data_IF_727290755249
#
_entry.id   IF_727290755249
#
_cell.length_a   1.000
_cell.length_b   1.000
_cell.length_c   1.000
_cell.angle_alpha   90.00
_cell.angle_beta   90.00
_cell.angle_gamma   90.00
#
_symmetry.space_group_name_H-M   'P 1'
#
loop_
_entity.id
_entity.type
_entity.pdbx_description
1 polymer ?
#
# COMPACT_ATOMS: atom_id res chain seq x y z
N UNK A 1 2.18 16.41 26.01
CA UNK A 1 2.81 15.19 25.56
C UNK A 1 2.91 14.18 26.05
N UNK A 2 2.92 13.27 26.66
CA UNK A 2 3.24 12.31 27.86
C UNK A 2 3.00 10.76 26.89
N UNK A 3 3.52 10.15 25.98
CA UNK A 3 4.27 8.72 25.89
C UNK A 3 5.22 8.86 26.48
N UNK A 4 5.78 8.32 27.65
CA UNK A 4 7.24 7.87 27.78
C UNK A 4 7.94 7.27 27.55
N UNK A 5 8.41 7.49 25.93
CA UNK A 5 9.71 6.88 25.23
C UNK A 5 10.86 7.51 26.02
N UNK A 6 11.40 6.09 26.54
CA UNK A 6 12.47 6.21 26.91
C UNK A 6 13.95 6.45 25.80
N UNK A 7 14.75 7.12 26.18
CA UNK A 7 15.58 7.66 25.39
C UNK A 7 16.67 6.98 26.03
N UNK A 8 17.70 6.31 24.69
CA UNK A 8 18.78 5.72 25.70
C UNK A 8 19.89 6.15 24.65
N UNK A 9 20.81 6.68 25.06
CA UNK A 9 21.86 7.45 24.57
C UNK A 9 23.37 6.19 24.41
N UNK A 10 23.69 6.31 23.11
CA UNK A 10 24.43 5.57 22.03
C UNK A 10 25.71 6.16 21.45
N UNK A 11 27.37 5.95 22.08
CA UNK A 11 27.90 6.97 21.62
C UNK A 11 28.61 6.17 19.86
N UNK A 12 27.84 5.25 19.79
CA UNK A 12 28.36 4.53 18.25
C UNK A 12 27.17 4.17 17.42
N UNK A 13 26.33 5.07 17.33
CA UNK A 13 24.92 4.47 16.55
C UNK A 13 25.54 4.47 15.08
N UNK A 14 26.41 4.71 14.07
CA UNK A 14 27.19 4.41 12.98
C UNK A 14 26.49 5.72 12.25
N UNK A 15 26.11 5.45 11.09
CA UNK A 15 25.69 6.74 10.23
C UNK A 15 24.27 7.02 10.13
N UNK A 16 23.48 6.48 11.36
CA UNK A 16 22.16 6.86 12.01
C UNK A 16 22.21 7.73 13.07
N UNK A 17 21.00 8.77 13.20
CA UNK A 17 20.94 9.56 14.41
C UNK A 17 19.86 8.94 15.00
N UNK A 18 19.00 7.71 14.96
CA UNK A 18 18.11 6.98 15.89
C UNK A 18 17.40 6.27 15.13
N UNK A 19 17.71 4.54 16.39
CA UNK A 19 17.08 3.59 16.13
C UNK A 19 15.10 3.67 16.92
N UNK A 20 14.07 3.76 15.69
CA UNK A 20 13.05 3.76 16.17
C UNK A 20 12.23 2.17 16.93
N UNK A 21 13.13 0.86 15.57
CA UNK A 21 12.75 -0.10 16.31
C UNK A 21 14.22 -0.74 15.85
N UNK A 22 14.00 -2.71 15.75
CA UNK A 22 15.58 -3.00 15.57
C UNK A 22 15.35 -3.34 13.87
N UNK A 23 15.07 -3.05 13.65
CA UNK A 23 15.23 -3.13 11.56
C UNK A 23 14.80 -1.32 11.11
N UNK A 24 14.44 -0.33 11.95
CA UNK A 24 14.02 1.22 11.64
C UNK A 24 15.42 2.17 11.82
N UNK A 25 15.77 2.66 10.97
CA UNK A 25 17.00 4.21 11.15
C UNK A 25 16.25 5.04 10.51
N UNK A 26 16.58 5.87 11.69
CA UNK A 26 16.03 7.38 11.27
C UNK A 26 16.97 8.53 11.37
N UNK A 27 17.61 8.86 10.15
CA UNK A 27 18.74 9.99 9.61
C UNK A 27 17.71 11.36 9.56
N UNK A 28 18.14 12.32 10.74
CA UNK A 28 17.64 13.58 10.52
C UNK A 28 18.61 14.58 9.81
N UNK A 29 18.02 15.63 8.93
CA UNK A 29 19.14 16.47 8.28
C UNK A 29 18.17 17.68 8.46
N UNK A 30 19.05 18.50 9.00
CA UNK A 30 18.91 19.90 9.53
C UNK A 30 19.25 20.66 8.25
N UNK A 31 18.17 22.11 8.57
CA UNK A 31 18.38 23.45 7.54
C UNK A 31 20.07 23.28 7.26
N UNK A 32 21.09 23.45 8.29
CA UNK A 32 22.57 23.45 7.81
C UNK A 32 23.13 22.38 7.13
N UNK A 33 22.29 21.31 7.30
CA UNK A 33 22.73 19.55 6.16
C UNK A 33 22.37 20.12 4.89
N UNK A 34 21.11 20.66 4.80
CA UNK A 34 20.59 21.15 3.42
C UNK A 34 21.42 22.21 2.47
N UNK A 35 21.81 23.08 3.51
CA UNK A 35 22.62 24.11 3.08
C UNK A 35 23.66 24.02 2.71
N UNK A 36 24.70 23.69 3.44
CA UNK A 36 26.15 23.12 3.65
C UNK A 36 26.60 21.92 2.41
N UNK A 37 25.68 21.54 1.80
CA UNK A 37 26.04 20.10 0.72
C UNK A 37 26.15 18.92 0.96
N UNK A 38 27.02 18.02 -0.18
CA UNK A 38 26.40 17.05 -0.18
C UNK A 38 26.83 15.45 1.15
N UNK A 39 26.91 16.27 2.08
CA UNK A 39 27.51 15.05 3.27
C UNK A 39 26.21 14.40 4.14
N UNK A 40 25.14 14.77 3.62
CA UNK A 40 23.65 13.77 3.90
C UNK A 40 23.50 12.71 3.20
N UNK A 41 23.88 13.16 1.93
CA UNK A 41 23.64 12.14 0.46
C UNK A 41 24.58 11.24 1.11
N UNK A 42 26.14 11.18 1.00
CA UNK A 42 27.12 10.20 1.15
C UNK A 42 26.62 9.36 2.72
N UNK A 43 25.92 9.93 3.27
CA UNK A 43 25.30 9.29 5.11
C UNK A 43 24.37 8.00 4.44
N UNK A 44 23.49 9.01 3.81
CA UNK A 44 22.50 8.39 3.05
C UNK A 44 23.18 6.81 2.19
N UNK A 45 23.78 7.25 1.42
CA UNK A 45 24.07 6.41 0.61
C UNK A 45 24.99 4.89 0.92
N UNK A 46 25.91 5.05 2.28
CA UNK A 46 26.02 4.31 3.23
C UNK A 46 25.33 3.30 3.97
N UNK A 47 23.85 4.33 4.39
CA UNK A 47 22.90 3.52 4.98
C UNK A 47 22.03 2.49 3.85
N UNK A 48 21.94 2.90 2.37
CA UNK A 48 21.79 2.19 1.65
C UNK A 48 22.16 0.78 1.35
N UNK A 49 23.85 0.94 1.63
CA UNK A 49 24.39 -0.05 1.73
C UNK A 49 24.71 -1.28 2.33
N UNK A 50 24.10 -0.66 3.96
CA UNK A 50 24.26 -1.34 5.25
C UNK A 50 23.11 -2.70 4.96
N UNK A 51 22.28 -2.91 3.62
CA UNK A 51 20.65 -3.64 3.63
C UNK A 51 19.88 -4.02 4.36
N UNK A 52 20.04 -4.38 5.97
CA UNK A 52 19.34 -4.50 6.93
C UNK A 52 18.16 -3.43 7.50
N UNK A 53 18.49 -2.21 7.34
CA UNK A 53 17.88 -1.18 7.73
C UNK A 53 17.09 -0.67 7.07
N UNK A 54 15.87 -0.49 7.45
CA UNK A 54 14.49 0.47 6.72
C UNK A 54 14.98 1.82 7.24
N UNK A 55 15.39 2.78 6.27
CA UNK A 55 15.57 3.94 6.15
C UNK A 55 14.66 4.99 6.11
N UNK A 56 14.73 5.61 7.31
CA UNK A 56 13.70 6.64 7.24
C UNK A 56 14.37 8.40 7.64
N UNK A 57 13.94 8.93 6.49
CA UNK A 57 14.75 10.41 6.82
C UNK A 57 13.86 11.53 7.10
N UNK A 58 13.79 12.23 7.79
CA UNK A 58 13.49 13.22 8.76
C UNK A 58 13.95 14.58 8.25
N UNK A 59 13.83 15.43 7.48
CA UNK A 59 14.18 16.93 6.78
C UNK A 59 13.28 18.19 7.23
N UNK A 60 14.20 19.01 7.96
CA UNK A 60 13.52 20.28 8.21
C UNK A 60 13.08 20.86 6.54
N UNK A 61 12.06 20.88 6.83
CA UNK A 61 11.64 21.84 5.45
C UNK A 61 11.11 23.02 5.72
N UNK A 62 11.87 24.29 5.54
CA UNK A 62 11.50 25.74 6.13
C UNK A 62 11.72 26.55 4.81
N UNK A 63 10.75 28.04 5.37
CA UNK A 63 11.10 28.60 3.94
C UNK A 63 12.63 29.01 3.25
N UNK A 64 13.46 28.64 4.29
CA UNK A 64 15.02 29.11 3.78
C UNK A 64 15.45 27.56 2.66
N UNK A 65 15.18 26.47 3.24
CA UNK A 65 15.16 25.23 2.61
C UNK A 65 13.87 24.56 1.67
N UNK A 66 13.09 25.21 1.13
CA UNK A 66 12.22 24.90 0.21
C UNK A 66 12.42 24.96 -1.11
N UNK A 67 13.28 25.47 -1.39
CA UNK A 67 14.55 25.20 -2.40
C UNK A 67 14.91 23.70 -2.87
N UNK A 68 15.46 23.40 -2.19
CA UNK A 68 16.31 22.01 -1.96
C UNK A 68 15.57 20.77 -1.97
N UNK A 69 14.33 21.40 -1.35
CA UNK A 69 13.38 20.21 -0.95
C UNK A 69 13.00 19.19 -2.15
N UNK A 70 12.75 19.88 -3.27
CA UNK A 70 12.57 18.85 -4.02
C UNK A 70 13.45 17.68 -4.81
N UNK A 71 15.25 18.43 -4.79
CA UNK A 71 16.02 17.83 -5.09
C UNK A 71 16.43 16.21 -3.80
N UNK A 72 16.26 16.88 -3.00
CA UNK A 72 16.57 15.77 -2.16
C UNK A 72 15.32 14.61 -1.70
N UNK A 73 13.75 14.80 -2.18
CA UNK A 73 12.58 14.20 -2.13
C UNK A 73 13.19 13.00 -3.23
N UNK A 74 13.58 13.48 -4.78
CA UNK A 74 14.02 13.09 -5.89
C UNK A 74 15.10 11.64 -5.03
N UNK A 75 15.96 12.40 -5.14
CA UNK A 75 17.26 11.09 -4.32
C UNK A 75 16.60 10.38 -3.17
N UNK A 76 16.03 11.11 -1.85
CA UNK A 76 15.99 9.70 -0.95
C UNK A 76 14.50 8.66 -1.56
N UNK A 77 13.57 9.21 -1.85
CA UNK A 77 12.70 8.47 -2.59
C UNK A 77 12.56 7.83 -3.44
N UNK A 78 12.68 7.96 -4.65
CA UNK A 78 12.65 7.58 -6.18
C UNK A 78 14.48 7.06 -6.08
N UNK A 79 15.38 7.71 -5.93
CA UNK A 79 16.76 6.81 -6.11
C UNK A 79 17.20 5.71 -5.08
N UNK A 80 17.27 6.47 -3.81
CA UNK A 80 17.62 5.43 -2.43
C UNK A 80 16.31 4.21 -2.19
N UNK A 81 15.17 4.73 -2.65
CA UNK A 81 13.86 4.13 -1.88
C UNK A 81 13.63 4.50 -1.04
N UNK A 82 14.02 5.05 0.12
CA UNK A 82 13.71 5.46 1.78
C UNK A 82 12.19 6.17 1.66
N UNK A 83 11.93 6.65 3.08
CA UNK A 83 10.70 7.15 3.35
C UNK A 83 11.37 8.62 3.83
N UNK A 84 10.86 9.66 2.96
CA UNK A 84 11.42 11.14 3.68
C UNK A 84 9.86 11.81 4.38
N UNK A 85 10.15 12.02 5.22
CA UNK A 85 9.38 13.55 6.34
C UNK A 85 9.45 14.51 6.40
N UNK A 86 9.05 15.60 5.91
CA UNK A 86 9.66 17.04 6.19
C UNK A 86 9.07 17.23 7.59
N UNK A 87 10.25 18.11 8.20
CA UNK A 87 9.39 18.65 9.67
C UNK A 87 9.84 19.87 9.45
N UNK A 88 9.47 21.06 10.50
CA UNK A 88 9.21 22.04 10.13
C UNK A 88 10.38 22.83 11.26
N UNK A 89 10.54 21.92 12.05
CA UNK A 89 11.60 21.81 13.43
C UNK A 89 11.89 20.94 14.33
N UNK A 90 12.85 20.94 14.98
CA UNK A 90 13.41 19.89 15.85
C UNK A 90 12.02 19.38 16.86
N UNK A 91 10.82 20.16 17.50
CA UNK A 91 10.24 19.63 18.10
C UNK A 91 9.32 18.86 17.55
N UNK A 92 8.90 19.06 16.47
CA UNK A 92 8.14 18.17 15.15
C UNK A 92 8.77 16.94 14.88
N UNK A 93 9.89 17.20 14.80
CA UNK A 93 10.88 15.63 14.58
C UNK A 93 10.78 14.85 15.84
N UNK A 94 10.79 15.33 17.30
CA UNK A 94 10.81 14.97 18.37
C UNK A 94 8.82 14.07 18.70
N UNK A 95 8.45 14.78 18.10
CA UNK A 95 7.17 14.35 18.37
C UNK A 95 6.84 13.24 17.53
N UNK A 96 7.19 13.45 16.12
CA UNK A 96 6.77 12.60 15.21
C UNK A 96 7.40 10.89 15.52
N UNK A 97 9.11 11.29 16.19
CA UNK A 97 9.76 10.26 16.56
C UNK A 97 9.12 9.29 17.66
N UNK A 98 8.01 10.25 18.61
CA UNK A 98 7.40 9.53 19.68
C UNK A 98 5.93 8.54 19.04
N UNK A 99 5.84 9.50 17.98
CA UNK A 99 4.86 8.56 17.50
C UNK A 99 4.79 7.34 16.34
N UNK A 100 6.08 7.42 15.74
CA UNK A 100 6.66 6.09 15.57
C UNK A 100 6.82 4.97 16.35
N UNK A 101 7.71 5.44 17.33
CA UNK A 101 7.73 4.62 18.59
C UNK A 101 6.50 3.57 19.15
N UNK A 102 5.33 4.60 18.82
CA UNK A 102 3.90 4.59 19.72
C UNK A 102 3.43 3.63 18.74
N UNK A 103 3.11 3.88 17.37
CA UNK A 103 2.55 2.58 16.23
C UNK A 103 3.44 1.78 16.11
N UNK A 104 4.97 1.20 16.32
CA UNK A 104 5.17 0.17 16.11
C UNK A 104 4.73 -0.89 17.55
N UNK A 105 4.95 0.02 18.92
CA UNK A 105 4.17 -1.05 19.80
C UNK A 105 2.30 -0.97 19.82
N UNK A 106 2.01 -0.75 19.14
CA UNK A 106 0.48 -1.21 19.04
C UNK A 106 0.35 -2.66 18.44
N UNK A 107 -0.23 -3.30 18.98
CA UNK A 107 -0.76 -4.59 18.08
C UNK A 107 -2.14 -4.58 17.30
N UNK A 108 -2.40 -5.08 16.07
CA UNK A 108 -2.75 -4.61 15.21
C UNK A 108 -3.13 -2.74 14.96
N UNK A 109 -2.26 -2.26 15.21
CA UNK A 109 -2.66 -0.87 15.59
C UNK A 109 -2.83 -0.86 13.43
N UNK A 110 -2.36 -0.78 12.42
CA UNK A 110 -2.31 0.10 11.03
C UNK A 110 -3.24 -1.06 10.56
N UNK A 111 -4.81 -0.04 10.60
CA UNK A 111 -5.78 -0.95 9.61
C UNK A 111 -5.09 -0.88 8.21
N UNK A 112 -4.39 -0.91 7.41
CA UNK A 112 -3.60 -0.67 5.97
C UNK A 112 -3.03 -2.57 6.32
N UNK A 113 -2.83 -2.85 7.01
CA UNK A 113 -1.59 -4.04 6.85
C UNK A 113 -2.92 -5.31 7.77
N UNK A 114 -3.52 -4.84 8.75
CA UNK A 114 -4.95 -5.57 9.66
C UNK A 114 -5.11 -6.70 7.95
N UNK A 115 -5.03 -8.06 8.18
CA UNK A 115 -6.07 -8.58 7.33
C UNK A 115 -7.64 -7.81 7.34
N UNK A 116 -7.91 -7.96 6.16
CA UNK A 116 -8.92 -6.97 5.45
C UNK A 116 -10.00 -8.18 6.95
N UNK A 117 -10.82 -7.61 7.43
CA UNK A 117 -12.32 -8.25 7.59
C UNK A 117 -13.09 -8.95 6.26
N UNK A 118 -13.25 -10.16 6.24
CA UNK A 118 -13.62 -10.46 5.05
C UNK A 118 -15.18 -9.86 5.44
N UNK A 119 -15.09 -8.73 4.54
CA UNK A 119 -16.33 -8.00 4.54
C UNK A 119 -17.72 -8.29 3.59
N UNK A 120 -17.19 -9.51 2.61
CA UNK A 120 -17.95 -9.88 1.56
C UNK A 120 -18.02 -11.31 1.31
N UNK A 121 -18.52 -12.39 1.78
CA UNK A 121 -18.02 -13.72 1.73
C UNK A 121 -17.90 -13.50 0.12
N UNK A 122 -16.85 -14.89 -0.21
CA UNK A 122 -16.71 -15.16 -1.81
C UNK A 122 -17.73 -15.47 -2.53
N UNK A 123 -18.79 -16.60 -2.24
CA UNK A 123 -20.08 -16.42 -2.66
C UNK A 123 -21.21 -15.67 -3.02
N UNK A 124 -20.74 -14.26 -2.30
CA UNK A 124 -21.86 -12.77 -2.51
C UNK A 124 -20.47 -12.41 -4.30
N UNK A 125 -18.95 -11.76 -3.27
CA UNK A 125 -18.58 -11.74 -4.92
C UNK A 125 -18.74 -12.70 -6.12
N UNK A 126 -18.96 -13.76 -6.05
CA UNK A 126 -19.38 -14.11 -7.18
C UNK A 126 -20.66 -14.02 -7.81
N UNK A 127 -21.32 -13.91 -7.18
CA UNK A 127 -22.82 -14.08 -7.28
C UNK A 127 -22.94 -12.41 -8.07
N UNK A 128 -22.26 -11.59 -7.56
CA UNK A 128 -22.15 -9.98 -8.11
C UNK A 128 -21.42 -9.74 -9.66
N UNK A 129 -20.86 -10.92 -9.54
CA UNK A 129 -19.53 -11.22 -10.84
C UNK A 129 -21.01 -11.48 -11.91
N UNK A 130 -21.20 -12.51 -11.40
CA UNK A 130 -22.37 -13.35 -12.28
C UNK A 130 -23.54 -12.52 -13.11
N UNK A 131 -24.07 -10.99 -11.91
CA UNK A 131 -24.81 -10.26 -12.18
C UNK A 131 -24.49 -9.24 -13.24
N UNK A 132 -22.82 -8.85 -13.36
CA UNK A 132 -22.14 -8.33 -14.36
C UNK A 132 -22.82 -8.59 -16.24
N UNK A 133 -23.19 -10.04 -16.60
CA UNK A 133 -23.50 -10.60 -17.29
C UNK A 133 -24.70 -9.58 -18.30
N UNK A 134 -24.77 -9.47 -19.07
CA UNK A 134 -26.08 -8.65 -19.66
C UNK A 134 -27.54 -9.37 -19.67
N UNK A 135 -28.26 -8.56 -19.66
CA UNK A 135 -29.92 -9.02 -19.06
C UNK A 135 -30.06 -10.23 -18.30
N UNK A 136 -29.13 -10.32 -17.62
CA UNK A 136 -29.05 -11.37 -16.67
C UNK A 136 -29.10 -10.80 -14.80
N UNK A 137 -30.53 -11.08 -14.41
CA UNK A 137 -30.92 -10.62 -13.13
C UNK A 137 -30.32 -11.31 -12.01
N UNK A 138 -30.75 -11.46 -11.00
CA UNK A 138 -29.94 -12.29 -9.66
C UNK A 138 -30.44 -13.16 -9.57
N UNK A 139 -31.88 -14.03 -9.92
CA UNK A 139 -32.24 -14.73 -9.93
C UNK A 139 -31.77 -15.87 -10.69
N UNK A 140 -31.47 -15.31 -12.22
CA UNK A 140 -31.28 -16.36 -12.46
C UNK A 140 -29.39 -16.46 -12.74
N UNK A 141 -28.61 -15.42 -12.18
CA UNK A 141 -27.33 -15.37 -11.65
C UNK A 141 -27.57 -16.91 -10.63
N UNK A 142 -27.93 -16.42 -9.28
CA UNK A 142 -28.18 -18.01 -8.81
C UNK A 142 -28.37 -18.96 -9.25
N UNK A 143 -29.63 -18.76 -10.01
CA UNK A 143 -29.96 -20.14 -10.89
C UNK A 143 -28.65 -21.24 -11.80
N UNK A 144 -28.06 -20.13 -11.85
CA UNK A 144 -26.97 -20.45 -12.85
C UNK A 144 -25.56 -20.94 -12.04
N UNK A 145 -25.18 -20.03 -11.13
CA UNK A 145 -24.91 -20.45 -9.67
C UNK A 145 -24.87 -21.95 -9.19
N UNK A 146 -26.31 -22.33 -9.06
CA UNK A 146 -26.52 -23.71 -8.39
C UNK A 146 -26.09 -24.89 -9.03
N UNK A 147 -26.41 -24.49 -10.31
CA UNK A 147 -26.42 -25.60 -11.01
C UNK A 147 -24.69 -25.87 -11.79
N UNK A 148 -23.71 -24.83 -12.21
CA UNK A 148 -22.73 -25.34 -12.52
C UNK A 148 -21.77 -24.60 -11.87
N UNK A 149 -21.84 -24.38 -10.55
CA UNK A 149 -21.04 -24.39 -8.97
C UNK A 149 -20.07 -23.53 -9.23
N UNK A 150 -19.49 -22.68 -10.55
CA UNK A 150 -18.33 -21.91 -11.14
C UNK A 150 -18.76 -21.00 -11.98
N UNK A 151 -18.01 -19.90 -11.82
CA UNK A 151 -18.10 -19.27 -13.75
C UNK A 151 -17.70 -20.09 -14.16
N UNK A 152 -16.00 -20.59 -14.19
CA UNK A 152 -15.87 -21.34 -15.33
C UNK A 152 -16.59 -22.56 -15.74
N UNK A 153 -17.44 -22.95 -14.93
CA UNK A 153 -18.89 -23.79 -15.04
C UNK A 153 -19.43 -23.22 -16.34
N UNK A 154 -20.42 -22.18 -15.81
CA UNK A 154 -21.28 -21.28 -16.84
C UNK A 154 -20.46 -21.17 -18.25
N UNK A 155 -18.98 -20.69 -18.10
CA UNK A 155 -18.80 -20.37 -19.67
C UNK A 155 -18.36 -21.74 -20.13
N UNK A 156 -18.21 -23.00 -19.60
CA UNK A 156 -18.19 -24.39 -20.35
C UNK A 156 -19.24 -24.68 -20.88
N UNK A 157 -20.57 -24.27 -20.16
CA UNK A 157 -21.50 -24.99 -20.45
C UNK A 157 -22.29 -24.84 -21.67
N UNK A 158 -23.03 -25.89 -22.23
CA UNK A 158 -23.64 -26.10 -23.31
C UNK A 158 -24.51 -25.61 -23.77
N UNK A 159 -25.13 -24.70 -24.65
CA UNK A 159 -26.44 -24.01 -24.90
C UNK A 159 -27.18 -24.35 -24.78
N UNK A 160 -27.51 -25.94 -24.56
CA UNK A 160 -28.58 -26.39 -24.16
C UNK A 160 -28.66 -26.21 -23.20
N UNK A 161 -27.90 -26.75 -21.63
CA UNK A 161 -27.73 -26.52 -20.37
C UNK A 161 -27.63 -25.37 -20.00
N UNK A 162 -27.27 -24.33 -20.52
CA UNK A 162 -27.59 -22.68 -20.17
C UNK A 162 -29.61 -22.39 -20.35
N UNK A 163 -29.99 -23.22 -21.49
CA UNK A 163 -31.02 -22.70 -22.02
C UNK A 163 -32.15 -23.19 -20.88
N UNK A 164 -31.92 -24.36 -20.10
CA UNK A 164 -32.83 -25.31 -19.32
C UNK A 164 -32.67 -24.70 -17.96
N UNK A 165 -31.82 -23.41 -17.74
CA UNK A 165 -31.45 -23.00 -16.72
C UNK A 165 -32.04 -21.13 -16.80
N UNK A 166 -32.26 -20.69 -18.31
CA UNK A 166 -32.24 -19.36 -18.16
C UNK A 166 -33.02 -18.89 -19.16
N UNK A 167 -33.51 -20.02 -19.85
CA UNK A 167 -34.05 -19.91 -20.91
C UNK A 167 -33.15 -19.47 -22.89
N UNK A 168 -33.60 -19.29 -24.00
CA UNK A 168 -32.83 -19.96 -25.11
C UNK A 168 -32.46 -18.43 -25.27
N UNK A 169 -33.23 -17.18 -24.91
CA UNK A 169 -32.87 -16.14 -25.47
C UNK A 169 -31.60 -15.53 -24.26
N UNK A 170 -32.01 -15.84 -23.21
CA UNK A 170 -30.61 -15.45 -21.95
C UNK A 170 -29.79 -16.86 -21.92
N UNK A 171 -29.48 -17.82 -22.79
CA UNK A 171 -28.69 -18.70 -22.99
C UNK A 171 -27.70 -18.03 -24.00
N UNK A 172 -28.07 -17.88 -25.07
CA UNK A 172 -27.89 -16.85 -26.08
C UNK A 172 -27.22 -15.70 -25.75
N UNK A 173 -27.61 -15.30 -25.11
CA UNK A 173 -26.79 -13.57 -24.40
C UNK A 173 -25.49 -13.98 -23.38
N UNK A 174 -25.53 -15.18 -22.60
CA UNK A 174 -24.48 -15.41 -21.54
C UNK A 174 -23.55 -16.38 -22.47
N UNK A 175 -23.72 -17.51 -23.80
CA UNK A 175 -22.66 -17.73 -24.16
C UNK A 175 -21.83 -17.03 -25.07
N UNK A 176 -22.68 -15.57 -25.72
CA UNK A 176 -22.21 -14.74 -26.60
C UNK A 176 -21.27 -13.78 -26.03
N UNK A 177 -22.01 -13.39 -24.41
CA UNK A 177 -21.03 -12.76 -23.44
C UNK A 177 -19.79 -13.29 -23.13
N UNK A 178 -19.60 -14.28 -23.22
CA UNK A 178 -18.40 -15.35 -23.03
C UNK A 178 -17.29 -15.47 -24.44
N UNK A 179 -18.16 -16.07 -25.33
CA UNK A 179 -17.44 -15.91 -26.52
C UNK A 179 -17.30 -14.91 -27.68
N UNK A 180 -17.79 -13.96 -27.53
CA UNK A 180 -17.58 -12.56 -28.60
C UNK A 180 -16.17 -11.68 -28.22
N UNK A 181 -15.38 -12.16 -29.43
CA UNK A 181 -14.37 -11.63 -28.83
C UNK A 181 -14.11 -10.10 -29.37
N UNK A 182 -14.08 -9.02 -28.21
CA UNK A 182 -14.24 -7.72 -28.41
C UNK A 182 -13.13 -7.19 -29.76
N UNK A 183 -14.08 -6.54 -30.02
CA UNK A 183 -13.00 -5.68 -31.32
C UNK A 183 -12.64 -4.51 -30.15
N UNK A 184 -11.68 -4.65 -30.08
CA UNK A 184 -11.17 -3.33 -29.37
C UNK A 184 -11.17 -2.03 -29.99
N UNK A 185 -11.64 -1.08 -29.90
CA UNK A 185 -12.50 0.46 -30.40
C UNK A 185 -11.29 1.05 -29.81
#
# INVERSE_FOLDING_TARGET
MQGRVRIVFEGDTGVVDFHTAHDKAVIYVSEADLISGPAYRKKLAKLRKAKKLKGIVLVEKTPMTEQYFLDVQKFVVIELGFVLLPVTNQVEAGNLLVQMVNEENKPNGNPFIAKAKRGISQDQAVLSTVQMIPKLGSVKAKALLCRFKSIHGIQAATMHDLSDVVGRTNAQHVKAFFEEKRKVR
#
